data_IF_639496011416
#
_entry.id   IF_639496011416
#
_cell.length_a   1.000
_cell.length_b   1.000
_cell.length_c   1.000
_cell.angle_alpha   90.00
_cell.angle_beta   90.00
_cell.angle_gamma   90.00
#
_symmetry.space_group_name_H-M   'P 1'
#
loop_
_entity.id
_entity.type
_entity.pdbx_description
1 polymer ?
#
# COMPACT_ATOMS: atom_id res chain seq x y z
N UNK A 1 0.74 -0.92 -35.54
CA UNK A 1 0.22 -1.85 -34.86
C UNK A 1 0.20 -1.57 -33.27
N UNK A 2 1.39 -1.53 -32.61
CA UNK A 2 1.98 -1.86 -31.35
C UNK A 2 1.68 -0.57 -30.43
N UNK A 3 1.73 0.66 -31.19
CA UNK A 3 1.92 2.28 -30.55
C UNK A 3 0.09 2.09 -30.28
N UNK A 4 -0.74 2.03 -31.36
CA UNK A 4 -2.63 1.41 -31.22
C UNK A 4 -2.51 0.85 -29.90
N UNK A 5 -2.11 -0.82 -29.85
CA UNK A 5 -2.00 -1.37 -28.65
C UNK A 5 -1.86 -0.89 -27.14
N UNK A 6 -0.70 -0.31 -27.39
CA UNK A 6 -0.32 0.19 -25.96
C UNK A 6 -1.36 1.38 -25.66
N UNK A 7 -1.60 2.25 -26.47
CA UNK A 7 -2.43 3.62 -26.20
C UNK A 7 -4.29 2.92 -25.48
N UNK A 8 -4.82 2.34 -26.50
CA UNK A 8 -5.39 1.61 -25.95
C UNK A 8 -5.66 0.67 -24.60
N UNK A 9 -4.62 0.01 -24.77
CA UNK A 9 -4.43 -0.87 -23.16
C UNK A 9 -4.02 0.58 -21.94
N UNK A 10 -4.05 1.04 -22.07
CA UNK A 10 -3.52 2.66 -21.14
C UNK A 10 -4.43 3.29 -20.95
N UNK A 11 -5.75 3.33 -21.82
CA UNK A 11 -6.96 3.86 -21.52
C UNK A 11 -7.87 3.38 -21.24
N UNK A 12 -8.21 1.90 -21.75
CA UNK A 12 -8.90 0.98 -21.41
C UNK A 12 -8.09 0.28 -20.04
N UNK A 13 -8.03 0.93 -19.08
CA UNK A 13 -8.08 -0.77 -17.71
C UNK A 13 -8.90 -1.47 -17.49
N UNK A 14 -8.09 -2.77 -17.35
CA UNK A 14 -9.24 -3.73 -17.06
C UNK A 14 -10.01 -3.41 -16.19
N UNK A 15 -9.94 -2.29 -15.40
CA UNK A 15 -11.09 -2.07 -14.35
C UNK A 15 -12.21 -1.45 -14.92
N UNK A 16 -11.83 -0.13 -15.83
CA UNK A 16 -12.93 0.73 -16.63
C UNK A 16 -13.43 -0.27 -17.90
N UNK A 17 -12.91 -1.35 -18.23
CA UNK A 17 -13.97 -2.35 -18.99
C UNK A 17 -14.73 -2.70 -18.28
N UNK A 18 -14.60 -3.48 -16.82
CA UNK A 18 -15.48 -4.34 -16.19
C UNK A 18 -16.40 -3.19 -15.51
N UNK A 19 -16.19 -2.17 -15.35
CA UNK A 19 -17.21 -1.10 -15.36
C UNK A 19 -17.98 -0.45 -16.21
N UNK A 20 -17.35 -0.47 -17.68
CA UNK A 20 -18.36 -0.10 -18.65
C UNK A 20 -19.28 -1.25 -18.65
N UNK A 21 -18.56 -2.07 -19.16
CA UNK A 21 -19.42 -3.86 -19.29
C UNK A 21 -20.95 -3.72 -18.78
N UNK A 22 -20.19 -3.48 -17.04
CA UNK A 22 -21.22 -3.92 -16.04
C UNK A 22 -22.24 -2.52 -15.92
N UNK A 23 -22.07 -1.10 -16.63
CA UNK A 23 -22.93 -0.36 -16.88
C UNK A 23 -23.40 -0.35 -17.94
N UNK A 24 -23.29 -0.91 -18.71
CA UNK A 24 -23.70 -1.73 -20.31
C UNK A 24 -24.93 -2.46 -19.43
N UNK A 25 -24.71 -3.20 -19.05
CA UNK A 25 -25.21 -4.38 -18.76
C UNK A 25 -26.44 -4.46 -17.88
N UNK A 26 -26.60 -3.21 -17.04
CA UNK A 26 -27.10 -2.89 -16.13
C UNK A 26 -28.35 -1.86 -16.90
N UNK A 27 -27.64 -1.03 -17.31
CA UNK A 27 -28.50 -0.23 -18.22
C UNK A 27 -29.42 -0.84 -19.32
N UNK A 28 -29.04 -2.04 -19.85
CA UNK A 28 -29.88 -2.80 -20.67
C UNK A 28 -30.82 -3.89 -20.07
N UNK A 29 -30.45 -4.55 -19.13
CA UNK A 29 -31.02 -4.85 -18.18
C UNK A 29 -32.03 -4.36 -17.29
N UNK A 30 -31.96 -3.22 -17.23
CA UNK A 30 -32.87 -2.04 -16.12
C UNK A 30 -34.51 -2.33 -17.15
N UNK A 31 -34.37 -2.05 -18.18
CA UNK A 31 -35.84 -2.23 -19.03
C UNK A 31 -36.87 -3.79 -18.67
N UNK A 32 -35.85 -4.73 -18.36
CA UNK A 32 -36.34 -6.37 -18.35
C UNK A 32 -36.37 -6.68 -16.75
N UNK A 33 -35.70 -6.34 -16.21
CA UNK A 33 -35.02 -6.92 -14.69
C UNK A 33 -36.40 -6.65 -13.96
N UNK A 34 -37.32 -5.81 -14.25
CA UNK A 34 -38.39 -5.51 -13.76
C UNK A 34 -39.65 -5.94 -13.89
N UNK A 35 -39.94 -6.91 -14.69
CA UNK A 35 -40.79 -7.62 -15.51
C UNK A 35 -41.28 -8.97 -14.87
N UNK A 36 -40.01 -9.32 -14.44
CA UNK A 36 -39.91 -10.68 -13.41
C UNK A 36 -38.60 -11.04 -12.28
N UNK A 37 -39.42 -11.51 -11.12
CA UNK A 37 -38.63 -11.78 -10.01
C UNK A 37 -37.79 -12.40 -10.15
N UNK A 38 -37.41 -13.31 -11.25
CA UNK A 38 -36.08 -14.00 -11.13
C UNK A 38 -35.06 -13.07 -12.05
N UNK A 39 -35.91 -12.63 -12.99
CA UNK A 39 -34.76 -11.51 -13.84
C UNK A 39 -33.96 -10.43 -12.98
N UNK A 40 -34.98 -10.13 -12.06
CA UNK A 40 -34.56 -8.99 -10.69
C UNK A 40 -33.64 -9.71 -10.16
N UNK A 41 -33.30 -10.88 -9.43
CA UNK A 41 -32.42 -11.76 -8.31
C UNK A 41 -31.45 -11.58 -9.15
N UNK A 42 -31.36 -12.23 -10.65
CA UNK A 42 -30.20 -12.21 -11.71
C UNK A 42 -29.28 -10.26 -11.93
N UNK A 43 -30.22 -9.38 -11.63
CA UNK A 43 -30.01 -8.29 -11.89
C UNK A 43 -28.96 -7.80 -10.53
N UNK A 44 -29.44 -7.92 -9.34
CA UNK A 44 -28.83 -7.94 -8.40
C UNK A 44 -27.61 -8.52 -8.18
N UNK A 45 -27.34 -10.13 -8.60
CA UNK A 45 -26.39 -10.81 -8.42
C UNK A 45 -24.96 -10.26 -9.18
N UNK A 46 -25.49 -10.00 -10.73
CA UNK A 46 -24.55 -9.93 -11.23
C UNK A 46 -24.16 -8.51 -11.05
N UNK A 47 -24.82 -7.41 -10.18
CA UNK A 47 -24.23 -5.99 -10.09
C UNK A 47 -23.30 -6.62 -8.60
N UNK A 48 -23.54 -7.14 -8.19
CA UNK A 48 -23.00 -7.13 -6.61
C UNK A 48 -21.76 -8.24 -7.21
N UNK A 49 -21.45 -8.88 -8.21
CA UNK A 49 -20.46 -9.56 -8.58
C UNK A 49 -19.47 -8.51 -9.45
N UNK A 50 -19.90 -7.44 -10.04
CA UNK A 50 -19.66 -6.73 -11.10
C UNK A 50 -18.65 -5.50 -9.76
N UNK A 51 -19.27 -5.19 -8.59
CA UNK A 51 -18.20 -4.67 -7.18
C UNK A 51 -17.20 -5.22 -6.62
N UNK A 52 -18.02 -6.55 -6.18
CA UNK A 52 -16.32 -7.33 -6.50
C UNK A 52 -15.63 -7.71 -6.91
N UNK A 53 -15.61 -7.85 -8.11
CA UNK A 53 -14.83 -7.91 -9.40
C UNK A 53 -13.67 -6.95 -9.16
N UNK A 54 -14.46 -5.31 -9.04
CA UNK A 54 -13.56 -4.18 -9.11
C UNK A 54 -13.17 -3.74 -7.59
N UNK A 55 -13.93 -3.92 -6.87
CA UNK A 55 -13.09 -4.28 -5.60
C UNK A 55 -11.85 -5.38 -5.16
N UNK A 56 -12.11 -6.43 -6.05
CA UNK A 56 -10.63 -7.01 -5.84
C UNK A 56 -9.48 -6.51 -6.97
N UNK A 57 -9.38 -5.65 -8.06
CA UNK A 57 -8.82 -5.28 -8.42
C UNK A 57 -8.29 -3.70 -8.34
N UNK A 58 -8.82 -3.54 -6.87
CA UNK A 58 -8.31 -2.14 -6.67
C UNK A 58 -9.11 -0.83 -7.05
N UNK A 59 -9.88 -0.43 -7.85
CA UNK A 59 -10.69 0.15 -8.41
C UNK A 59 -12.09 0.72 -7.85
N UNK A 60 -11.69 1.15 -6.51
CA UNK A 60 -12.63 1.37 -5.62
C UNK A 60 -13.77 2.34 -5.63
N UNK A 61 -13.46 3.42 -6.58
CA UNK A 61 -14.40 4.60 -6.99
C UNK A 61 -15.42 3.91 -7.28
N UNK A 62 -14.69 3.04 -8.68
CA UNK A 62 -16.08 2.42 -10.09
C UNK A 62 -16.83 1.60 -9.14
N UNK A 63 -16.36 0.44 -8.21
CA UNK A 63 -17.14 0.07 -7.20
C UNK A 63 -18.19 0.42 -6.64
N UNK A 64 -17.80 1.44 -5.89
CA UNK A 64 -18.62 2.40 -4.97
C UNK A 64 -19.73 2.97 -6.06
N UNK A 65 -19.64 3.41 -7.36
CA UNK A 65 -20.03 4.35 -8.32
C UNK A 65 -20.97 2.32 -8.50
N UNK A 66 -21.19 1.54 -8.86
CA UNK A 66 -21.58 0.55 -9.29
C UNK A 66 -22.70 -0.04 -7.92
N UNK A 67 -22.19 0.22 -6.88
CA UNK A 67 -23.30 0.09 -5.75
C UNK A 67 -24.11 1.29 -5.10
N UNK A 68 -23.73 2.59 -5.95
CA UNK A 68 -24.61 4.06 -5.74
C UNK A 68 -25.47 3.81 -7.31
N UNK A 69 -25.53 2.88 -8.12
CA UNK A 69 -26.37 3.06 -9.18
C UNK A 69 -27.57 1.65 -9.00
N UNK A 70 -27.25 0.67 -8.32
CA UNK A 70 -27.99 -0.50 -7.90
C UNK A 70 -29.11 0.52 -6.58
N UNK A 71 -28.19 1.05 -5.88
CA UNK A 71 -29.19 1.72 -5.24
C UNK A 71 -30.17 2.31 -5.06
N UNK A 72 -29.98 3.75 -6.43
CA UNK A 72 -30.87 4.32 -6.85
C UNK A 72 -31.82 3.45 -7.64
N UNK A 73 -31.53 2.33 -8.54
CA UNK A 73 -32.32 1.91 -8.98
C UNK A 73 -33.46 1.02 -8.29
N UNK A 74 -32.69 0.60 -7.11
CA UNK A 74 -34.08 -0.43 -6.26
C UNK A 74 -35.06 0.71 -5.41
N UNK A 75 -34.54 2.28 -5.30
CA UNK A 75 -35.13 3.06 -4.93
C UNK A 75 -36.06 3.41 -5.58
N UNK A 76 -35.68 3.93 -6.91
CA UNK A 76 -36.60 4.47 -7.94
C UNK A 76 -37.95 3.17 -8.30
N UNK A 77 -37.42 2.17 -8.49
CA UNK A 77 -38.53 0.96 -8.12
C UNK A 77 -39.22 0.82 -7.32
N UNK A 78 -38.95 1.26 -5.94
CA UNK A 78 -39.67 0.64 -4.60
C UNK A 78 -40.71 2.65 -4.85
N UNK A 79 -40.29 3.31 -5.40
CA UNK A 79 -41.21 4.73 -5.76
C UNK A 79 -41.92 4.66 -6.62
N UNK A 80 -41.64 3.68 -7.66
CA UNK A 80 -42.47 4.07 -9.28
C UNK A 80 -43.48 2.56 -9.33
N UNK A 81 -43.05 1.57 -8.55
CA UNK A 81 -43.60 -0.26 -8.79
C UNK A 81 -44.73 -0.11 -7.68
N UNK A 82 -44.68 0.38 -6.85
CA UNK A 82 -45.91 -0.04 -6.15
C UNK A 82 -47.36 1.17 -6.66
N UNK A 83 -47.91 0.61 -7.52
CA UNK A 83 -49.25 0.50 -7.92
C UNK A 83 -49.67 -0.70 -7.33
N UNK A 84 -51.04 -0.16 -6.52
CA UNK A 84 -51.63 -0.89 -5.46
C UNK A 84 -52.76 -2.18 -5.98
N UNK A 85 -52.46 -3.46 -5.75
CA UNK A 85 -53.72 -4.46 -5.39
C UNK A 85 -53.50 -5.37 -4.21
N UNK A 86 -52.30 -4.96 -3.63
CA UNK A 86 -52.28 -5.48 -1.95
C UNK A 86 -51.04 -4.62 -1.22
N UNK A 87 -51.39 -3.49 -1.17
CA UNK A 87 -50.37 -2.06 0.33
C UNK A 87 -50.93 -2.92 0.85
N UNK A 88 -49.30 -3.10 1.91
CA UNK A 88 -49.70 -3.32 3.72
C UNK A 88 -48.40 -2.58 3.91
N UNK A 89 -48.68 -1.37 4.76
CA UNK A 89 -47.68 -0.04 4.85
C UNK A 89 -46.66 -0.41 5.48
N UNK A 90 -47.05 -1.92 6.57
CA UNK A 90 -46.20 -2.16 7.20
C UNK A 90 -44.71 -3.04 6.75
N UNK A 91 -45.24 -4.14 5.91
CA UNK A 91 -44.08 -5.16 5.24
C UNK A 91 -43.36 -4.24 4.16
N UNK A 92 -43.93 -3.12 3.33
CA UNK A 92 -43.59 -2.46 2.37
C UNK A 92 -42.01 -1.71 2.89
N UNK A 93 -42.42 -1.33 4.18
CA UNK A 93 -41.87 0.01 4.76
C UNK A 93 -40.41 -0.34 5.40
N UNK A 94 -40.79 -1.97 6.29
CA UNK A 94 -39.94 -3.11 6.53
C UNK A 94 -39.09 -3.41 5.75
N UNK A 95 -39.40 -4.26 4.73
CA UNK A 95 -38.64 -4.52 3.28
C UNK A 95 -37.30 -3.51 3.10
N UNK A 96 -38.10 -2.48 2.93
CA UNK A 96 -37.10 -0.87 2.03
C UNK A 96 -35.99 -0.42 3.12
N UNK A 97 -36.63 -0.87 4.48
CA UNK A 97 -34.97 -0.58 6.00
C UNK A 97 -34.32 -1.27 5.95
N UNK A 98 -35.23 -2.93 6.23
CA UNK A 98 -34.05 -3.84 5.84
C UNK A 98 -33.02 -3.44 4.37
N UNK A 99 -33.65 -3.83 3.35
CA UNK A 99 -32.79 -3.34 1.70
C UNK A 99 -31.56 -2.33 2.10
N UNK A 100 -32.46 -1.16 2.45
CA UNK A 100 -31.47 0.37 2.72
C UNK A 100 -30.23 -0.11 3.98
N UNK A 101 -30.71 -0.31 5.13
CA UNK A 101 -29.64 -0.44 6.20
C UNK A 101 -28.49 -1.98 5.43
N UNK A 102 -28.85 -3.38 4.94
CA UNK A 102 -27.80 -3.75 4.35
C UNK A 102 -26.70 -3.16 3.06
N UNK A 103 -27.73 -2.39 2.37
CA UNK A 103 -26.93 -1.44 1.37
C UNK A 103 -25.65 -0.87 2.16
N UNK A 104 -26.62 0.44 2.73
CA UNK A 104 -25.57 1.05 3.40
C UNK A 104 -24.28 0.31 4.19
N UNK A 105 -24.50 -0.86 4.67
CA UNK A 105 -23.79 -1.69 5.29
C UNK A 105 -22.52 -2.16 4.69
N UNK A 106 -23.18 -2.30 3.75
CA UNK A 106 -22.17 -3.23 2.60
C UNK A 106 -21.45 -1.75 1.82
N UNK A 107 -21.72 -0.74 1.61
CA UNK A 107 -20.74 0.67 1.32
C UNK A 107 -20.31 0.93 2.33
N UNK A 108 -20.51 1.11 3.54
CA UNK A 108 -19.51 1.46 4.69
C UNK A 108 -18.64 -0.11 4.63
N UNK A 109 -18.55 -0.90 4.88
CA UNK A 109 -17.39 -1.71 4.95
C UNK A 109 -16.68 -2.06 3.67
N UNK A 110 -17.43 -1.88 2.31
CA UNK A 110 -16.53 -1.36 1.73
C UNK A 110 -15.39 -0.24 1.46
N UNK A 111 -16.00 0.73 2.21
CA UNK A 111 -15.34 2.03 2.28
C UNK A 111 -14.11 1.89 3.85
N UNK A 112 -14.43 0.87 4.67
CA UNK A 112 -13.40 1.15 5.79
C UNK A 112 -12.81 0.21 4.85
N UNK A 113 -12.58 -1.16 4.16
CA UNK A 113 -11.56 -1.70 4.01
C UNK A 113 -10.46 -1.43 2.81
N UNK A 114 -11.59 -0.41 2.28
CA UNK A 114 -10.48 0.82 1.44
C UNK A 114 -9.48 1.47 1.81
N UNK A 115 -10.30 2.14 3.20
CA UNK A 115 -9.09 3.13 3.80
C UNK A 115 -7.90 2.21 4.47
N UNK A 116 -8.54 1.19 5.09
CA UNK A 116 -7.22 0.08 5.58
C UNK A 116 -6.19 -0.52 4.74
N UNK A 117 -6.74 -0.34 3.49
CA UNK A 117 -5.71 -1.10 2.70
C UNK A 117 -4.80 0.17 2.01
N UNK A 118 -5.14 1.30 1.54
CA UNK A 118 -4.43 2.38 1.56
C UNK A 118 -3.73 2.98 2.23
N UNK A 119 -4.27 3.01 3.91
CA UNK A 119 -3.10 3.07 4.87
C UNK A 119 -2.34 2.56 4.98
N UNK A 120 -2.11 1.01 4.98
CA UNK A 120 -1.24 -0.35 5.06
C UNK A 120 0.09 0.19 3.88
N UNK A 121 -0.47 0.86 2.71
CA UNK A 121 0.42 1.24 1.73
C UNK A 121 1.28 2.03 2.21
N UNK A 122 0.29 3.07 2.17
CA UNK A 122 1.25 4.37 3.17
C UNK A 122 2.15 3.88 3.73
N UNK A 123 1.72 3.57 4.97
CA UNK A 123 2.62 2.87 5.83
C UNK A 123 3.65 2.04 5.43
N UNK A 124 3.23 1.30 4.86
CA UNK A 124 4.73 -0.02 4.15
C UNK A 124 5.69 1.07 3.66
N UNK A 125 5.49 2.14 2.86
CA UNK A 125 6.42 2.85 2.19
C UNK A 125 6.72 3.79 2.78
N UNK A 126 6.38 4.44 3.91
CA UNK A 126 6.99 5.21 4.85
C UNK A 126 7.90 4.36 5.48
N UNK A 127 7.63 3.16 6.39
CA UNK A 127 8.20 2.38 6.37
C UNK A 127 9.82 2.01 6.07
N UNK A 128 9.50 1.61 4.33
CA UNK A 128 10.71 1.26 3.67
C UNK A 128 11.95 2.30 3.58
N UNK A 129 11.20 3.98 3.19
CA UNK A 129 11.90 4.74 3.26
C UNK A 129 12.55 5.57 4.76
N UNK A 130 12.00 4.89 6.13
CA UNK A 130 12.41 5.29 7.55
C UNK A 130 13.82 4.08 7.37
N UNK A 131 13.84 2.70 7.36
CA UNK A 131 14.37 1.86 6.78
C UNK A 131 15.88 2.09 6.20
N UNK A 132 15.07 2.55 5.24
CA UNK A 132 16.76 2.98 4.01
C UNK A 132 17.38 4.21 4.60
N UNK A 133 16.91 5.17 4.93
CA UNK A 133 17.22 5.99 5.60
C UNK A 133 18.36 5.51 7.06
N UNK A 134 17.76 4.70 7.87
CA UNK A 134 18.56 4.51 9.00
C UNK A 134 19.42 3.96 8.38
N UNK A 135 19.68 2.69 7.49
CA UNK A 135 20.74 2.11 7.03
C UNK A 135 21.65 2.92 6.15
N UNK A 136 21.43 4.16 5.60
CA UNK A 136 22.10 4.82 5.22
C UNK A 136 23.18 6.02 6.11
N UNK A 137 22.36 6.24 7.18
CA UNK A 137 23.21 7.15 8.35
C UNK A 137 23.49 5.93 9.60
N UNK A 138 23.52 4.28 9.81
CA UNK A 138 24.23 3.64 9.85
C UNK A 138 25.74 3.66 9.23
N UNK A 139 25.63 3.51 7.62
CA UNK A 139 26.82 3.38 7.34
C UNK A 139 27.71 4.31 6.88
N UNK A 140 26.93 5.67 7.15
CA UNK A 140 27.65 7.09 7.31
C UNK A 140 28.44 7.07 8.55
N UNK A 141 27.47 6.71 9.83
CA UNK A 141 28.39 6.92 10.94
C UNK A 141 29.36 5.98 11.43
N UNK A 142 29.32 5.04 10.50
CA UNK A 142 30.42 3.91 10.67
C UNK A 142 31.53 4.19 9.61
N UNK A 143 31.55 5.10 8.77
CA UNK A 143 32.45 5.32 8.07
C UNK A 143 33.17 6.31 8.53
N UNK A 144 32.36 7.54 9.63
CA UNK A 144 32.77 8.53 10.39
C UNK A 144 34.12 7.83 11.48
N UNK A 145 32.79 6.75 12.65
CA UNK A 145 33.85 6.65 13.60
C UNK A 145 35.22 5.99 12.54
N UNK A 146 35.03 5.17 11.55
CA UNK A 146 36.78 4.50 10.97
C UNK A 146 37.57 5.81 10.66
N UNK A 147 37.11 6.95 9.76
CA UNK A 147 38.04 7.76 9.76
C UNK A 147 38.40 8.13 11.02
N UNK A 148 37.46 8.22 11.96
CA UNK A 148 37.74 9.49 13.39
C UNK A 148 38.82 8.53 14.44
N UNK A 149 38.87 6.97 13.73
CA UNK A 149 39.56 6.22 15.01
C UNK A 149 41.22 6.19 14.56
N UNK A 150 40.86 6.07 12.73
CA UNK A 150 42.55 5.88 12.00
C UNK A 150 43.13 7.02 12.08
N UNK A 151 42.79 8.22 12.49
CA UNK A 151 43.70 9.46 12.61
C UNK A 151 44.56 9.21 13.90
N UNK A 152 43.64 8.94 15.45
CA UNK A 152 44.73 8.95 16.09
C UNK A 152 45.67 7.53 15.96
N UNK A 153 45.04 6.68 15.63
CA UNK A 153 45.91 5.12 15.65
C UNK A 153 47.11 5.35 14.73
N UNK A 154 46.88 6.06 13.50
CA UNK A 154 48.11 6.21 12.87
C UNK A 154 48.66 7.29 13.42
N UNK A 155 48.67 7.93 14.09
CA UNK A 155 49.48 9.27 14.87
C UNK A 155 50.28 8.45 16.12
N UNK A 156 49.41 7.08 16.67
CA UNK A 156 50.13 6.22 17.46
C UNK A 156 51.28 5.86 16.74
N UNK A 157 50.63 5.08 16.09
CA UNK A 157 52.17 4.15 15.21
C UNK A 157 53.03 5.40 14.09
N UNK A 158 52.90 6.23 13.92
CA UNK A 158 54.06 7.49 13.95
C UNK A 158 54.96 7.75 14.99
N UNK A 159 54.25 8.08 16.01
CA UNK A 159 54.72 7.99 17.12
C UNK A 159 55.71 7.11 17.60
N UNK A 160 54.84 5.54 17.95
CA UNK A 160 55.88 4.61 18.12
C UNK A 160 57.12 4.11 17.41
N UNK A 161 57.18 4.42 16.18
CA UNK A 161 57.89 4.14 14.85
C UNK A 161 59.41 4.83 14.98
N UNK A 162 58.97 6.27 15.32
CA UNK A 162 59.85 7.58 15.89
C UNK A 162 60.84 7.20 17.07
N UNK A 163 59.96 6.88 18.04
CA UNK A 163 60.82 6.19 19.15
C UNK A 163 61.64 5.36 18.91
N UNK A 164 61.32 3.98 18.59
CA UNK A 164 62.03 3.04 18.36
C UNK A 164 63.08 2.62 16.82
N UNK A 165 62.92 4.01 16.27
CA UNK A 165 64.28 4.08 15.45
C UNK A 165 65.23 5.32 16.29
N UNK A 166 65.29 5.43 17.28
CA UNK A 166 65.98 5.91 17.85
C UNK A 166 66.06 7.89 17.96
N UNK A 167 65.41 8.13 17.13
CA UNK A 167 65.50 9.10 16.33
C UNK A 167 65.10 10.28 17.69
N UNK A 168 64.99 10.31 18.57
CA UNK A 168 64.27 10.87 20.01
C UNK A 168 65.46 10.48 21.08
N UNK A 169 66.61 9.68 20.74
CA UNK A 169 67.07 9.03 21.80
C UNK A 169 67.52 7.85 21.71
N UNK A 170 68.38 7.09 22.74
CA UNK A 170 68.11 5.51 23.73
C UNK A 170 66.95 5.23 24.16
N UNK A 171 66.10 3.84 23.44
CA UNK A 171 65.71 3.47 24.83
C UNK A 171 66.27 2.43 25.82
N UNK A 172 65.56 2.31 27.14
CA UNK A 172 66.12 1.22 27.79
C UNK A 172 65.37 0.38 27.25
N UNK A 173 65.66 -1.27 27.91
CA UNK A 173 65.29 -2.88 27.39
C UNK A 173 63.66 -2.77 27.63
N UNK A 174 63.26 -2.47 28.27
CA UNK A 174 61.69 -2.33 28.82
C UNK A 174 61.12 -1.55 28.08
N UNK A 175 61.21 -0.09 27.96
CA UNK A 175 61.03 1.03 27.22
C UNK A 175 60.70 0.51 25.58
N UNK A 176 61.55 0.09 24.95
CA UNK A 176 61.65 -0.71 24.03
C UNK A 176 60.78 -1.66 23.49
N UNK A 177 60.60 -2.50 24.71
CA UNK A 177 59.35 -3.57 24.67
C UNK A 177 57.84 -3.00 24.68
N UNK A 178 57.47 -1.99 26.17
CA UNK A 178 56.24 -1.56 26.04
C UNK A 178 55.96 -0.96 24.67
N UNK A 179 56.91 -0.45 23.95
CA UNK A 179 56.83 0.57 22.56
C UNK A 179 56.68 -0.24 21.51
N UNK A 180 57.24 -1.53 21.28
CA UNK A 180 56.89 -2.55 20.22
C UNK A 180 55.47 -3.14 20.32
N UNK A 181 55.17 -3.50 21.84
CA UNK A 181 53.62 -3.82 21.74
C UNK A 181 52.83 -3.13 21.62
N UNK A 182 52.98 -1.51 21.97
CA UNK A 182 52.09 -0.44 21.45
C UNK A 182 51.83 -0.31 20.01
N UNK A 183 53.18 -0.56 18.99
CA UNK A 183 52.87 -0.48 17.84
C UNK A 183 52.37 -1.68 17.26
N UNK A 184 52.32 -2.82 17.89
CA UNK A 184 51.66 -4.12 17.60
C UNK A 184 50.32 -4.24 17.77
N UNK A 185 50.24 -3.69 18.53
CA UNK A 185 48.63 -3.18 18.60
C UNK A 185 47.61 -2.47 18.08
N UNK A 186 48.66 -0.98 17.96
CA UNK A 186 48.05 0.04 16.82
C UNK A 186 47.84 -1.17 15.20
N UNK A 187 49.26 -1.32 14.89
CA UNK A 187 48.97 -1.94 14.08
C UNK A 187 47.94 -2.86 13.55
N UNK A 188 47.68 -3.88 14.49
CA UNK A 188 46.51 -4.75 14.71
C UNK A 188 45.18 -4.10 14.61
N UNK A 189 45.18 -3.01 14.79
CA UNK A 189 43.59 -2.19 14.95
C UNK A 189 43.26 -1.52 13.66
N UNK A 190 44.61 -1.24 13.17
CA UNK A 190 44.57 -0.63 11.27
C UNK A 190 43.82 -1.72 10.47
N UNK A 191 44.50 -2.85 10.40
CA UNK A 191 44.41 -4.19 9.52
C UNK A 191 42.60 -4.55 9.86
#
# INVERSE_FOLDING_TARGET
MNLIKNFISRIISPDALIFVVSVIFLGAMHQFAFGDRLALILYYLFAVGAAYALVRRRAIGLASAIVAVLAATMFAQLYYSAKPDTWNPVYDATRDMVGLGALMYLTVQLLIASYKMQREEKNRVLQNKIEQQLVAMRAEALRQTSHEVRTPLSTITAISETLLDGSTGDLNGDQREFIEDIDEAAQHLLA
#
